data_IF_578986026587
#
_entry.id   IF_578986026587
#
_cell.length_a   1.000
_cell.length_b   1.000
_cell.length_c   1.000
_cell.angle_alpha   90.00
_cell.angle_beta   90.00
_cell.angle_gamma   90.00
#
_symmetry.space_group_name_H-M   'P 1'
#
loop_
_entity.id
_entity.type
_entity.pdbx_description
1 polymer ?
#
# COMPACT_ATOMS: atom_id res chain seq x y z
N UNK A 1 -20.46 -9.71 -24.36
CA UNK A 1 -20.64 -7.96 -23.68
C UNK A 1 -19.23 -8.30 -23.24
N UNK A 2 -17.85 -7.93 -23.87
CA UNK A 2 -16.64 -7.32 -22.88
C UNK A 2 -16.48 -5.96 -22.19
N UNK A 3 -16.59 -6.22 -21.12
CA UNK A 3 -16.29 -4.85 -20.40
C UNK A 3 -14.87 -4.71 -20.22
N UNK A 4 -14.20 -3.98 -20.82
CA UNK A 4 -13.11 -3.15 -20.90
C UNK A 4 -12.44 -2.99 -19.52
N UNK A 5 -11.87 -3.44 -19.53
CA UNK A 5 -10.77 -3.27 -18.12
C UNK A 5 -10.02 -2.34 -18.18
N UNK A 6 -10.75 -0.64 -16.96
CA UNK A 6 -9.48 0.78 -17.66
C UNK A 6 -8.34 0.38 -16.88
N UNK A 7 -7.40 0.79 -18.01
CA UNK A 7 -6.08 0.47 -17.83
C UNK A 7 -5.55 1.55 -16.97
N UNK A 8 -4.82 1.65 -15.61
CA UNK A 8 -4.25 2.86 -15.30
C UNK A 8 -3.10 3.11 -15.84
N UNK A 9 -3.02 4.56 -16.37
CA UNK A 9 -1.99 5.70 -16.91
C UNK A 9 -0.71 5.73 -16.59
N UNK A 10 -0.13 4.59 -16.82
CA UNK A 10 1.40 4.84 -16.08
C UNK A 10 2.30 6.08 -16.12
N UNK A 11 1.94 6.97 -15.94
CA UNK A 11 2.60 8.47 -15.97
C UNK A 11 2.04 9.13 -15.06
N UNK A 12 2.11 9.09 -14.13
CA UNK A 12 1.69 9.66 -13.05
C UNK A 12 2.78 9.68 -11.86
N UNK A 13 3.23 11.39 -11.98
CA UNK A 13 3.97 11.83 -10.88
C UNK A 13 5.08 12.70 -11.67
N UNK A 14 4.48 13.55 -12.58
CA UNK A 14 4.95 15.35 -12.51
C UNK A 14 3.97 16.39 -12.80
N UNK A 15 3.40 17.68 -11.91
CA UNK A 15 3.12 18.38 -12.13
C UNK A 15 2.10 18.41 -12.99
N UNK A 16 1.05 17.65 -13.12
CA UNK A 16 -0.37 17.11 -14.19
C UNK A 16 -1.54 18.30 -13.75
N UNK A 17 -2.03 18.98 -14.65
CA UNK A 17 -3.21 19.95 -14.40
C UNK A 17 -4.74 18.20 -14.88
N UNK A 18 -4.16 17.70 -13.94
CA UNK A 18 -5.33 16.32 -13.93
C UNK A 18 -7.39 17.03 -13.42
N UNK A 19 -7.56 17.04 -14.61
CA UNK A 19 -9.18 17.47 -14.08
C UNK A 19 -9.73 17.26 -12.72
N UNK A 20 -10.34 18.31 -11.43
CA UNK A 20 -10.76 17.52 -10.33
C UNK A 20 -11.09 16.79 -10.51
N UNK A 21 -12.16 16.43 -11.30
CA UNK A 21 -12.86 15.25 -11.51
C UNK A 21 -12.53 13.94 -12.01
N UNK A 22 -11.21 13.74 -12.74
CA UNK A 22 -10.98 12.91 -12.97
C UNK A 22 -9.62 12.44 -11.89
N UNK A 23 -9.41 13.07 -11.25
CA UNK A 23 -8.45 12.83 -9.97
C UNK A 23 -9.61 12.28 -9.09
N UNK A 24 -10.75 12.80 -8.55
CA UNK A 24 -11.37 12.37 -7.79
C UNK A 24 -11.86 11.17 -7.81
N UNK A 25 -12.57 10.69 -9.17
CA UNK A 25 -12.49 9.22 -9.82
C UNK A 25 -11.18 8.69 -9.43
N UNK A 26 -10.31 8.64 -10.25
CA UNK A 26 -8.84 7.50 -9.74
C UNK A 26 -8.63 7.33 -8.08
N UNK A 27 -8.86 8.27 -7.35
CA UNK A 27 -9.10 8.02 -5.85
C UNK A 27 -9.75 7.07 -5.40
N UNK A 28 -11.21 7.45 -6.45
CA UNK A 28 -12.76 6.44 -5.54
C UNK A 28 -11.85 5.16 -6.07
N UNK A 29 -12.10 5.12 -7.46
CA UNK A 29 -11.34 3.59 -7.89
C UNK A 29 -10.27 2.71 -7.27
N UNK A 30 -9.07 3.42 -6.76
CA UNK A 30 -8.08 3.04 -6.12
C UNK A 30 -8.23 2.71 -4.65
N UNK A 31 -8.96 3.60 -4.26
CA UNK A 31 -9.94 3.16 -2.70
C UNK A 31 -10.80 1.78 -3.09
N UNK A 32 -12.18 1.80 -4.09
CA UNK A 32 -12.70 0.44 -4.10
C UNK A 32 -11.57 -0.91 -4.34
N UNK A 33 -10.58 -0.72 -5.16
CA UNK A 33 -9.40 -1.83 -5.53
C UNK A 33 -8.89 -2.05 -4.14
N UNK A 34 -8.58 -0.93 -3.33
CA UNK A 34 -8.04 -1.47 -2.10
C UNK A 34 -8.76 -2.37 -1.26
N UNK A 35 -9.80 -1.74 -1.31
CA UNK A 35 -11.07 -2.17 -0.40
C UNK A 35 -11.24 -3.75 -0.54
N UNK A 36 -11.53 -4.29 -1.74
CA UNK A 36 -11.49 -4.92 -2.33
C UNK A 36 -10.42 -6.44 -1.84
N UNK A 37 -9.50 -5.58 -2.10
CA UNK A 37 -7.98 -7.08 -2.34
C UNK A 37 -8.06 -6.71 -0.58
N UNK A 38 -7.83 -6.16 -0.40
CA UNK A 38 -7.08 -6.04 1.69
C UNK A 38 -8.14 -6.51 2.23
N UNK A 39 -9.59 -5.98 2.01
CA UNK A 39 -10.97 -5.92 2.99
C UNK A 39 -10.65 -4.57 3.58
N UNK A 40 -12.21 -3.89 3.24
CA UNK A 40 -12.80 -2.81 4.16
C UNK A 40 -12.05 -2.46 5.58
N UNK A 41 -11.95 -3.19 6.22
CA UNK A 41 -11.47 -3.22 7.48
C UNK A 41 -9.66 -2.30 7.70
N UNK A 42 -8.72 -2.86 6.56
CA UNK A 42 -7.71 -2.34 6.69
C UNK A 42 -7.82 -0.37 5.98
N UNK A 43 -8.92 0.11 6.37
CA UNK A 43 -9.29 1.11 5.62
C UNK A 43 -8.42 2.52 6.50
N UNK A 44 -7.69 2.73 7.53
CA UNK A 44 -6.66 3.62 8.00
C UNK A 44 -5.52 4.20 6.84
N UNK A 45 -5.40 5.44 6.18
CA UNK A 45 -4.24 5.23 5.22
C UNK A 45 -2.79 4.46 6.32
N UNK A 46 -2.24 4.95 7.53
CA UNK A 46 -1.33 4.16 7.61
C UNK A 46 -1.38 2.92 6.98
N UNK A 47 -1.81 1.95 7.23
CA UNK A 47 -2.49 0.51 6.81
C UNK A 47 -0.97 0.57 4.95
N UNK A 48 -2.13 1.46 4.33
CA UNK A 48 -1.69 1.53 2.61
C UNK A 48 -0.21 2.26 2.50
N UNK A 49 -0.18 3.08 3.84
CA UNK A 49 1.20 3.73 2.89
C UNK A 49 2.31 2.81 3.89
N UNK A 50 2.37 2.17 4.79
CA UNK A 50 3.16 0.81 5.14
C UNK A 50 3.48 0.02 4.17
N UNK A 51 2.09 -0.29 3.31
CA UNK A 51 2.66 -1.21 2.37
C UNK A 51 3.13 -0.68 0.85
N UNK A 52 2.73 0.58 0.83
CA UNK A 52 3.11 1.34 -0.79
C UNK A 52 5.05 1.00 0.01
N UNK A 53 5.33 2.12 0.81
CA UNK A 53 6.27 2.30 1.12
C UNK A 53 7.32 0.68 1.16
N UNK A 54 6.74 -0.60 1.49
CA UNK A 54 7.41 -1.64 1.84
C UNK A 54 7.54 -2.13 0.22
N UNK A 55 7.03 -2.22 -0.39
CA UNK A 55 6.69 -2.22 -2.20
C UNK A 55 7.77 -1.34 -2.71
N UNK A 56 8.05 -0.21 -2.56
CA UNK A 56 8.68 0.87 -3.85
C UNK A 56 9.98 0.15 -2.94
N UNK A 57 10.26 -0.27 -1.58
CA UNK A 57 11.98 -0.71 -1.54
C UNK A 57 12.24 -2.13 -0.87
N UNK A 58 10.83 -2.86 -2.12
CA UNK A 58 10.62 -4.45 -1.97
C UNK A 58 12.46 -5.03 -2.44
N UNK A 59 13.01 -4.17 -3.08
CA UNK A 59 14.54 -4.79 -3.60
C UNK A 59 15.60 -4.52 -2.42
N UNK A 60 15.50 -3.94 -1.25
CA UNK A 60 16.59 -4.15 -0.05
C UNK A 60 16.63 -4.59 1.08
N UNK A 61 15.79 -5.68 0.95
CA UNK A 61 15.83 -6.40 2.18
C UNK A 61 15.14 -5.95 3.61
N UNK A 62 13.65 -5.57 2.97
CA UNK A 62 12.95 -5.02 4.24
C UNK A 62 13.41 -3.65 4.42
N UNK A 63 12.41 -2.99 5.04
CA UNK A 63 12.74 -1.82 6.30
C UNK A 63 12.99 -1.81 7.54
N UNK A 64 13.52 -1.44 8.61
CA UNK A 64 13.34 -0.94 9.86
C UNK A 64 12.24 -0.23 10.23
N UNK A 65 11.77 -1.07 11.35
CA UNK A 65 10.67 -0.56 11.96
C UNK A 65 10.60 1.30 11.88
N UNK A 66 11.92 2.05 12.41
CA UNK A 66 11.38 3.07 12.65
C UNK A 66 11.75 4.02 11.82
N UNK A 67 12.03 3.62 10.59
CA UNK A 67 11.91 4.14 8.95
C UNK A 67 10.27 3.97 8.65
N UNK A 68 9.97 2.83 8.87
CA UNK A 68 8.33 3.04 8.92
C UNK A 68 7.23 3.51 9.91
N UNK A 69 7.84 3.57 10.75
CA UNK A 69 7.22 4.62 11.43
C UNK A 69 7.06 6.32 11.04
N UNK A 70 8.10 6.26 11.02
CA UNK A 70 8.79 8.09 10.63
C UNK A 70 7.62 8.20 9.50
N UNK A 71 8.24 7.43 7.93
CA UNK A 71 7.55 7.34 7.10
C UNK A 71 6.06 7.57 6.86
N UNK A 72 5.49 6.54 7.62
CA UNK A 72 3.91 6.32 7.52
C UNK A 72 3.75 7.51 8.76
N UNK A 73 4.50 8.54 9.47
CA UNK A 73 3.98 9.32 10.51
C UNK A 73 3.25 8.98 11.80
N UNK A 74 3.66 7.64 11.91
CA UNK A 74 2.68 7.20 13.11
C UNK A 74 3.81 7.02 14.52
N UNK A 75 3.14 7.50 15.53
CA UNK A 75 3.84 7.00 16.98
C UNK A 75 4.09 5.62 16.98
N UNK A 76 4.92 5.13 17.43
CA UNK A 76 5.82 4.09 18.07
C UNK A 76 4.73 2.67 18.00
N UNK A 77 4.26 3.06 18.84
CA UNK A 77 2.29 2.36 19.47
C UNK A 77 1.74 1.66 18.27
N UNK A 78 1.30 2.99 17.78
CA UNK A 78 0.52 2.90 16.60
C UNK A 78 0.82 2.11 15.22
N UNK A 79 2.43 2.13 15.03
CA UNK A 79 3.55 1.98 14.03
C UNK A 79 3.22 0.30 14.78
N UNK A 80 3.67 -0.10 15.75
CA UNK A 80 3.18 -1.46 15.94
C UNK A 80 2.32 -2.46 16.03
N UNK A 81 1.33 -1.88 16.67
CA UNK A 81 -0.27 -2.23 15.85
C UNK A 81 -0.57 -2.61 14.67
N UNK A 82 -0.04 -1.35 14.10
CA UNK A 82 -0.40 -1.80 12.33
C UNK A 82 0.56 -2.93 11.96
N UNK A 83 1.67 -2.97 12.36
CA UNK A 83 2.62 -3.85 11.94
C UNK A 83 2.32 -4.96 11.99
N UNK A 84 1.95 -5.63 13.54
CA UNK A 84 1.13 -7.10 14.04
C UNK A 84 0.35 -6.65 12.85
N UNK A 85 -1.05 -5.92 12.75
CA UNK A 85 -2.09 -6.61 11.96
C UNK A 85 -1.97 -6.93 10.68
N UNK A 86 -0.80 -6.45 9.59
CA UNK A 86 -0.25 -6.32 8.51
C UNK A 86 0.68 -7.97 8.51
N UNK A 87 1.56 -8.16 9.97
CA UNK A 87 1.94 -9.45 10.11
C UNK A 87 0.97 -10.65 9.90
N UNK A 88 -0.10 -10.76 10.59
CA UNK A 88 -0.89 -11.26 10.91
C UNK A 88 -2.16 -12.00 9.76
N UNK A 89 -1.94 -11.03 9.05
CA UNK A 89 -2.59 -10.42 7.62
C UNK A 89 -2.27 -11.47 6.54
N UNK A 90 -0.63 -11.72 6.99
CA UNK A 90 0.08 -12.35 6.00
C UNK A 90 0.46 -11.69 4.50
N UNK A 91 0.24 -10.19 4.81
CA UNK A 91 0.45 -9.32 3.55
C UNK A 91 1.98 -8.45 3.97
N UNK A 92 2.78 -8.61 5.31
CA UNK A 92 4.41 -8.52 5.62
C UNK A 92 4.82 -9.83 5.83
N UNK A 93 6.18 -9.72 5.94
CA UNK A 93 6.98 -10.44 6.71
C UNK A 93 7.86 -9.45 7.93
N UNK A 94 7.77 -9.61 8.87
CA UNK A 94 8.81 -9.89 9.85
C UNK A 94 10.22 -10.65 9.96
N UNK A 95 11.52 -9.50 9.54
CA UNK A 95 12.43 -10.29 9.31
C UNK A 95 13.34 -10.52 10.84
N UNK A 96 14.73 -10.98 10.77
CA UNK A 96 15.48 -10.35 12.04
C UNK A 96 15.92 -9.00 12.17
N UNK A 97 16.22 -8.50 13.26
CA UNK A 97 16.76 -7.27 13.43
C UNK A 97 15.28 -5.98 13.25
N UNK A 98 14.38 -6.25 13.55
CA UNK A 98 13.33 -5.59 13.44
C UNK A 98 13.20 -4.56 12.24
N UNK A 99 13.39 -5.78 11.20
CA UNK A 99 12.81 -5.27 9.38
C UNK A 99 11.75 -6.16 8.90
N UNK A 100 10.88 -5.40 8.12
CA UNK A 100 9.57 -6.11 7.96
C UNK A 100 9.33 -5.52 5.99
N UNK A 101 9.24 -6.42 5.41
CA UNK A 101 9.43 -6.41 3.81
C UNK A 101 7.48 -7.12 3.28
N UNK A 102 6.57 -6.55 2.66
CA UNK A 102 6.24 -7.07 1.60
C UNK A 102 6.22 -9.08 1.42
N UNK A 103 5.13 -9.39 1.63
CA UNK A 103 5.26 -11.01 2.09
C UNK A 103 5.12 -11.11 -0.14
N UNK A 104 5.09 -12.57 -0.31
CA UNK A 104 4.70 -12.72 -1.81
C UNK A 104 3.22 -12.24 -1.96
N UNK A 105 2.01 -12.96 -1.48
CA UNK A 105 1.26 -12.13 -1.83
C UNK A 105 0.55 -11.14 -0.96
N UNK A 106 1.32 -10.24 -0.17
CA UNK A 106 0.96 -8.49 0.06
C UNK A 106 2.02 -8.25 -1.01
N UNK A 107 2.56 -8.36 -1.99
CA UNK A 107 3.22 -8.05 -3.10
C UNK A 107 2.16 -8.18 -4.59
N UNK A 108 1.84 -9.39 -4.72
CA UNK A 108 0.57 -9.97 -5.60
C UNK A 108 -0.67 -8.77 -5.51
N UNK A 109 -0.98 -8.05 -4.47
CA UNK A 109 -2.35 -8.06 -3.89
C UNK A 109 -2.00 -6.62 -4.48
N UNK A 110 -0.88 -5.70 -3.66
CA UNK A 110 -0.36 -4.40 -4.23
C UNK A 110 -0.43 -3.98 -5.65
N UNK A 111 0.45 -5.01 -6.72
CA UNK A 111 0.41 -4.90 -8.00
C UNK A 111 -1.08 -5.09 -8.48
N UNK A 112 -1.99 -5.55 -7.80
CA UNK A 112 -3.16 -5.51 -8.45
C UNK A 112 -4.74 -4.57 -8.29
N UNK A 113 -3.90 -3.55 -7.05
CA UNK A 113 -4.49 -2.29 -6.77
C UNK A 113 -4.51 -1.28 -7.80
N UNK A 114 -3.10 -1.21 -8.81
CA UNK A 114 -2.31 -0.16 -9.28
C UNK A 114 -2.41 -1.08 -11.21
N UNK A 115 -3.32 -2.54 -11.22
CA UNK A 115 -3.07 -2.90 -12.24
C UNK A 115 -4.38 -2.57 -12.99
#
# INVERSE_FOLDING_TARGET
MSSSKPALPTHLISDTDIPLDDWLNLVRIVRERRDRVFGADLFHDPAMSILVLLGREASKGGLPFEIIAGAARLSSEAARRWLLILVDRGFIEAMHADRFKLSADGRARLESVYS
#
